data_IF_919723039751
#
_entry.id   IF_919723039751
#
_cell.length_a   1.000
_cell.length_b   1.000
_cell.length_c   1.000
_cell.angle_alpha   90.00
_cell.angle_beta   90.00
_cell.angle_gamma   90.00
#
_symmetry.space_group_name_H-M   'P 1'
#
loop_
_entity.id
_entity.type
_entity.pdbx_description
1 polymer ?
#
# COMPACT_ATOMS: atom_id res chain seq x y z
N UNK A 1 23.79 -19.54 -3.42
CA UNK A 1 22.40 -19.44 -2.34
C UNK A 1 22.68 -19.62 -1.27
N UNK A 2 22.47 -18.52 0.02
CA UNK A 2 22.10 -18.87 1.19
C UNK A 2 21.03 -19.54 1.61
N UNK A 3 21.12 -20.94 2.48
CA UNK A 3 19.90 -21.92 2.92
C UNK A 3 18.69 -21.44 3.07
N UNK A 4 18.69 -20.19 3.60
CA UNK A 4 17.25 -19.65 3.54
C UNK A 4 16.80 -19.03 2.40
N UNK A 5 17.41 -18.68 1.08
CA UNK A 5 16.55 -18.69 0.15
C UNK A 5 16.03 -19.55 -1.01
N UNK A 6 16.67 -20.75 -0.48
CA UNK A 6 16.20 -21.91 -1.26
C UNK A 6 15.00 -22.49 -0.89
N UNK A 7 13.84 -21.96 -0.06
CA UNK A 7 13.08 -22.20 0.54
C UNK A 7 11.46 -21.15 0.49
N UNK A 8 12.50 -19.75 -0.71
CA UNK A 8 11.07 -18.94 -0.83
C UNK A 8 9.93 -19.80 -1.66
N UNK A 9 8.78 -19.36 -1.64
CA UNK A 9 7.95 -19.71 -2.87
C UNK A 9 6.79 -18.04 -2.82
N UNK A 10 6.67 -17.59 -2.04
CA UNK A 10 5.93 -16.44 -1.96
C UNK A 10 6.57 -15.08 -2.38
N UNK A 11 6.38 -14.13 -3.38
CA UNK A 11 6.88 -12.88 -3.52
C UNK A 11 5.87 -12.15 -2.98
N UNK A 12 6.41 -11.44 -2.26
CA UNK A 12 5.55 -10.04 -1.55
C UNK A 12 6.04 -8.71 -2.39
N UNK A 13 5.42 -7.74 -3.09
CA UNK A 13 6.02 -6.09 -3.41
C UNK A 13 5.48 -5.09 -2.81
N UNK A 14 6.02 -4.31 -2.10
CA UNK A 14 5.44 -3.05 -2.17
C UNK A 14 4.88 -2.35 -3.96
N UNK A 15 4.13 -1.41 -3.70
CA UNK A 15 4.12 -0.90 -5.74
C UNK A 15 4.48 0.78 -5.53
N UNK A 16 4.91 1.39 -5.52
CA UNK A 16 5.26 3.27 -5.27
C UNK A 16 5.94 2.91 -4.54
N UNK A 17 7.43 3.45 -5.34
CA UNK A 17 8.41 3.68 -4.62
C UNK A 17 9.47 2.26 -4.53
N UNK A 18 8.92 1.12 -5.04
CA UNK A 18 8.98 -0.51 -5.01
C UNK A 18 9.12 -1.02 -6.30
N UNK A 19 8.06 -1.58 -6.66
CA UNK A 19 7.75 -2.25 -7.66
C UNK A 19 7.63 -1.15 -8.92
N UNK A 20 6.58 -0.27 -8.82
CA UNK A 20 6.88 0.54 -9.81
C UNK A 20 8.07 1.51 -10.43
N UNK A 21 8.43 2.24 -11.18
CA UNK A 21 9.42 3.01 -11.23
C UNK A 21 9.44 4.22 -11.47
N UNK A 22 9.97 5.23 -11.24
CA UNK A 22 9.66 7.02 -10.60
C UNK A 22 8.89 7.61 -11.82
N UNK A 23 8.47 6.88 -12.81
CA UNK A 23 7.27 7.00 -13.85
C UNK A 23 6.08 6.71 -13.15
N UNK A 24 5.77 5.48 -12.00
CA UNK A 24 4.58 5.03 -12.12
C UNK A 24 4.77 3.73 -12.92
N UNK A 25 5.30 3.30 -13.36
CA UNK A 25 5.38 2.15 -14.33
C UNK A 25 6.00 0.65 -14.19
N UNK A 26 5.17 0.06 -14.39
CA UNK A 26 5.64 -1.32 -14.60
C UNK A 26 6.87 -1.42 -15.58
N UNK A 27 8.15 -1.96 -15.50
CA UNK A 27 8.77 -2.30 -17.09
C UNK A 27 8.72 -2.99 -17.64
N UNK A 28 8.92 -3.05 -18.81
CA UNK A 28 8.87 -4.98 -19.66
C UNK A 28 9.61 -5.79 -19.06
N UNK A 29 10.97 -5.70 -18.74
CA UNK A 29 11.73 -5.95 -17.50
C UNK A 29 11.13 -6.65 -16.41
N UNK A 30 10.23 -6.10 -15.34
CA UNK A 30 9.99 -6.55 -14.37
C UNK A 30 8.52 -7.15 -14.85
N UNK A 31 7.82 -7.26 -16.07
CA UNK A 31 6.79 -7.88 -16.45
C UNK A 31 7.33 -9.07 -16.68
N UNK A 32 8.20 -9.34 -17.42
CA UNK A 32 9.38 -10.43 -17.62
C UNK A 32 9.68 -11.28 -16.73
N UNK A 33 10.17 -10.78 -15.51
CA UNK A 33 10.25 -11.53 -14.28
C UNK A 33 9.11 -12.01 -13.41
N UNK A 34 8.19 -11.17 -13.03
CA UNK A 34 7.08 -11.61 -12.93
C UNK A 34 6.29 -12.89 -13.60
N UNK A 35 6.27 -12.88 -14.64
CA UNK A 35 5.28 -13.95 -15.49
C UNK A 35 6.39 -15.21 -15.78
N UNK A 36 7.72 -15.21 -15.57
CA UNK A 36 8.80 -15.82 -14.69
C UNK A 36 8.21 -16.88 -13.71
N UNK A 37 8.35 -15.74 -12.74
CA UNK A 37 7.46 -16.15 -11.18
C UNK A 37 6.36 -16.83 -11.13
N UNK A 38 5.65 -16.49 -11.95
CA UNK A 38 4.41 -17.05 -12.43
C UNK A 38 4.70 -18.96 -12.58
N UNK A 39 5.33 -18.43 -13.80
CA UNK A 39 5.57 -19.86 -14.72
C UNK A 39 6.28 -20.76 -13.76
N UNK A 40 6.84 -20.40 -12.64
CA UNK A 40 7.53 -21.18 -12.03
C UNK A 40 6.51 -21.96 -10.47
N UNK A 41 5.66 -21.23 -10.51
CA UNK A 41 4.10 -21.58 -9.57
C UNK A 41 4.42 -20.94 -7.96
N UNK A 42 5.38 -19.57 -7.86
CA UNK A 42 5.36 -18.74 -6.90
C UNK A 42 3.64 -17.96 -6.76
N UNK A 43 3.66 -18.14 -5.31
CA UNK A 43 2.81 -16.71 -5.08
C UNK A 43 3.06 -15.21 -4.95
N UNK A 44 2.15 -14.46 -5.79
CA UNK A 44 2.92 -13.32 -5.91
C UNK A 44 1.83 -12.58 -5.23
N UNK A 45 2.08 -11.39 -4.31
CA UNK A 45 1.03 -10.55 -3.72
C UNK A 45 2.12 -9.32 -3.97
N UNK A 46 1.13 -8.23 -4.16
CA UNK A 46 1.15 -6.85 -4.36
C UNK A 46 0.73 -5.95 -3.04
N UNK A 47 1.16 -5.33 -1.98
CA UNK A 47 0.61 -4.63 -1.10
C UNK A 47 0.61 -3.52 -1.14
N UNK A 48 -0.31 -2.55 -1.02
CA UNK A 48 -0.20 -1.27 -1.80
C UNK A 48 -1.03 -0.25 -0.51
N UNK A 49 -0.99 0.89 -0.22
CA UNK A 49 -1.63 1.95 0.63
C UNK A 49 -2.73 2.69 -0.43
N UNK A 50 -3.04 2.65 -1.70
CA UNK A 50 -3.24 2.93 -2.94
C UNK A 50 -4.71 2.03 -2.80
N UNK A 51 -6.01 3.02 -3.14
CA UNK A 51 -7.39 2.04 -3.13
C UNK A 51 -7.21 0.91 -4.03
N UNK A 52 -8.00 -0.38 -3.94
CA UNK A 52 -8.38 -1.34 -5.11
C UNK A 52 -8.31 -1.19 -6.23
N UNK A 53 -9.05 -0.51 -6.68
CA UNK A 53 -9.41 0.51 -7.91
C UNK A 53 -8.27 1.30 -9.19
N UNK A 54 -7.93 1.50 -8.03
CA UNK A 54 -6.54 2.46 -9.02
C UNK A 54 -5.27 1.40 -8.89
N UNK A 55 -5.15 0.56 -7.78
CA UNK A 55 -4.18 -0.28 -7.82
C UNK A 55 -4.37 -1.79 -8.63
N UNK A 56 -5.47 -1.77 -8.93
CA UNK A 56 -5.82 -3.33 -10.02
C UNK A 56 -5.43 -2.95 -11.37
N UNK A 57 -6.14 -1.27 -12.21
CA UNK A 57 -5.42 -1.17 -13.08
C UNK A 57 -3.61 -0.98 -13.23
N UNK A 58 -3.12 -0.79 -12.57
CA UNK A 58 -1.53 -1.04 -12.63
C UNK A 58 -1.23 -2.58 -12.44
N UNK A 59 -1.61 -3.06 -11.61
CA UNK A 59 -1.27 -4.78 -11.70
C UNK A 59 -1.72 -5.37 -12.53
N UNK A 60 -2.59 -5.50 -13.38
CA UNK A 60 -3.27 -5.99 -14.39
C UNK A 60 -1.83 -5.80 -15.68
N UNK A 61 -1.03 -5.06 -15.55
CA UNK A 61 -0.30 -5.07 -16.60
C UNK A 61 0.95 -5.82 -16.39
N UNK A 62 1.14 -6.60 -15.45
CA UNK A 62 2.23 -7.37 -14.99
C UNK A 62 1.56 -8.95 -15.67
N UNK A 63 0.38 -8.94 -16.16
CA UNK A 63 -0.58 -10.43 -16.87
C UNK A 63 -0.04 -11.34 -16.38
N UNK A 64 -0.46 -11.27 -14.94
CA UNK A 64 -0.01 -12.63 -14.18
C UNK A 64 -1.19 -12.62 -13.17
N UNK A 65 -1.69 -13.79 -12.53
CA UNK A 65 -2.49 -13.69 -11.48
C UNK A 65 -1.68 -13.25 -9.90
N UNK A 66 -2.77 -12.41 -9.67
CA UNK A 66 -1.38 -11.69 -8.53
C UNK A 66 -2.65 -11.54 -6.80
N UNK A 67 -2.67 -11.67 -5.97
CA UNK A 67 -3.12 -10.89 -4.72
C UNK A 67 -3.04 -9.78 -4.44
N UNK A 68 -3.60 -8.80 -4.34
CA UNK A 68 -4.00 -7.86 -4.03
C UNK A 68 -4.19 -7.11 -2.82
N UNK A 69 -2.86 -7.19 -1.67
CA UNK A 69 -3.75 -6.33 -0.26
C UNK A 69 -3.09 -4.72 -0.63
N UNK A 70 -4.49 -3.80 -0.43
CA UNK A 70 -4.66 -2.52 -0.83
C UNK A 70 -5.19 -2.04 0.56
N UNK A 71 -5.46 -0.60 0.30
CA UNK A 71 -5.25 0.45 1.05
C UNK A 71 -4.79 -0.18 2.73
N UNK A 72 -3.49 -0.45 2.39
CA UNK A 72 -2.64 -0.37 3.65
C UNK A 72 -3.49 -1.89 4.55
N UNK A 73 -3.62 -2.42 3.26
CA UNK A 73 -4.08 -4.01 4.35
C UNK A 73 -6.01 -4.31 4.55
N UNK A 74 -7.01 -3.00 4.30
CA UNK A 74 -7.68 -2.83 4.69
C UNK A 74 -8.84 -3.69 3.68
N UNK A 75 -8.42 -4.17 2.49
CA UNK A 75 -8.89 -5.01 1.88
C UNK A 75 -7.64 -6.05 0.97
N UNK A 76 -8.12 -7.37 0.80
CA UNK A 76 -7.80 -8.60 0.17
C UNK A 76 -8.43 -8.74 -1.26
N UNK A 77 -7.83 -8.85 -2.10
CA UNK A 77 -8.47 -9.05 -3.26
C UNK A 77 -7.79 -10.57 -4.04
N UNK A 78 -8.28 -11.73 -4.41
CA UNK A 78 -7.77 -12.50 -5.25
C UNK A 78 -7.49 -12.60 -6.54
N UNK A 79 -6.29 -13.58 -6.95
CA UNK A 79 -6.16 -13.07 -8.36
C UNK A 79 -7.38 -13.16 -9.58
N UNK A 80 -8.32 -14.01 -9.11
CA UNK A 80 -9.57 -13.82 -9.90
C UNK A 80 -10.34 -12.36 -9.32
N UNK A 81 -9.63 -11.60 -9.07
CA UNK A 81 -10.31 -10.41 -8.61
C UNK A 81 -11.30 -10.42 -7.65
N UNK A 82 -11.89 -11.89 -6.88
CA UNK A 82 -12.62 -11.49 -5.80
C UNK A 82 -12.27 -10.52 -4.63
N UNK A 83 -13.12 -9.92 -3.74
CA UNK A 83 -12.45 -9.49 -2.39
C UNK A 83 -13.03 -10.69 -1.49
N UNK A 84 -11.64 -11.06 -0.99
CA UNK A 84 -11.76 -12.27 0.25
C UNK A 84 -11.59 -11.23 1.74
N UNK A 85 -11.41 -10.61 1.72
CA UNK A 85 -11.66 -9.40 2.95
C UNK A 85 -11.77 -8.04 2.72
N UNK A 86 -12.50 -7.34 3.61
CA UNK A 86 -12.36 -5.86 3.95
C UNK A 86 -13.20 -5.37 5.26
N UNK A 87 -12.21 -4.63 5.54
CA UNK A 87 -12.34 -3.84 7.09
C UNK A 87 -12.50 -2.35 6.62
N UNK A 88 -13.51 -1.69 7.56
CA UNK A 88 -14.21 0.01 7.04
C UNK A 88 -14.15 0.37 8.64
N UNK A 89 -13.36 1.72 8.72
CA UNK A 89 -13.81 2.46 10.13
C UNK A 89 -14.98 2.32 9.91
N UNK A 90 -15.79 2.23 11.61
CA UNK A 90 -16.91 2.62 11.47
C UNK A 90 -17.89 4.14 11.32
N UNK A 91 -18.94 4.13 10.93
CA UNK A 91 -19.17 5.37 11.17
C UNK A 91 -19.48 6.03 12.41
N UNK A 92 -19.56 5.63 13.53
CA UNK A 92 -19.06 6.06 14.59
C UNK A 92 -17.85 6.78 14.83
N UNK A 93 -17.23 5.69 14.58
CA UNK A 93 -15.22 6.06 15.21
C UNK A 93 -15.16 7.24 13.90
N UNK A 94 -15.48 7.36 12.98
CA UNK A 94 -15.00 8.03 11.01
C UNK A 94 -15.99 9.61 12.01
N UNK A 95 -16.96 9.92 12.48
CA UNK A 95 -18.03 10.80 12.74
C UNK A 95 -17.16 11.48 14.26
N UNK A 96 -16.38 10.37 15.03
CA UNK A 96 -15.46 11.10 15.81
C UNK A 96 -14.25 11.47 15.10
N UNK A 97 -14.39 10.97 14.69
CA UNK A 97 -12.55 11.42 13.97
C UNK A 97 -12.94 13.22 13.47
N UNK A 98 -14.06 13.34 13.02
CA UNK A 98 -14.66 14.64 12.11
C UNK A 98 -14.84 15.65 12.51
N UNK A 99 -15.05 15.15 14.14
CA UNK A 99 -15.67 16.10 15.28
C UNK A 99 -14.54 17.00 15.67
N UNK A 100 -13.57 17.60 15.02
CA UNK A 100 -13.46 18.37 15.67
C UNK A 100 -12.74 19.78 15.10
N UNK A 101 -12.26 20.70 14.79
CA UNK A 101 -12.75 22.29 14.76
C UNK A 101 -11.31 21.58 13.16
N UNK A 102 -11.97 21.57 11.42
CA UNK A 102 -10.85 21.48 10.99
C UNK A 102 -10.87 22.73 9.85
N UNK A 103 -9.98 23.38 9.56
CA UNK A 103 -9.70 24.53 8.48
C UNK A 103 -10.61 24.05 7.60
N UNK A 104 -11.27 24.85 6.99
CA UNK A 104 -11.51 25.00 5.38
C UNK A 104 -10.71 24.64 4.91
N UNK A 105 -10.40 25.27 4.58
CA UNK A 105 -8.82 24.99 3.43
C UNK A 105 -8.36 23.37 3.82
N UNK A 106 -9.10 22.88 4.39
CA UNK A 106 -8.35 21.19 4.55
C UNK A 106 -9.25 20.26 3.73
N UNK A 107 -9.08 19.66 3.38
CA UNK A 107 -9.47 18.98 1.72
C UNK A 107 -9.78 17.48 2.47
N UNK A 108 -10.94 17.00 2.92
CA UNK A 108 -11.42 16.04 3.91
C UNK A 108 -12.00 14.56 2.73
N UNK A 109 -11.48 13.64 2.80
CA UNK A 109 -12.29 12.54 1.98
C UNK A 109 -12.45 11.13 2.79
N UNK A 110 -13.46 10.76 2.43
CA UNK A 110 -13.50 9.39 2.94
C UNK A 110 -13.53 8.16 1.91
N UNK A 111 -12.83 7.82 1.37
CA UNK A 111 -12.40 6.57 0.19
C UNK A 111 -13.58 5.28 0.98
N UNK A 112 -14.07 5.28 0.18
CA UNK A 112 -15.39 4.40 0.13
C UNK A 112 -15.36 3.30 -0.82
N UNK A 113 -15.71 1.83 -1.05
CA UNK A 113 -15.46 0.83 -2.07
C UNK A 113 -15.57 1.49 -3.77
N UNK A 114 -16.67 2.18 -4.04
CA UNK A 114 -16.96 2.87 -5.68
C UNK A 114 -16.77 4.53 -5.79
N UNK A 115 -16.53 4.80 -4.31
CA UNK A 115 -16.71 6.34 -4.48
C UNK A 115 -15.81 6.59 -3.71
N UNK A 116 -14.68 8.32 -3.48
CA UNK A 116 -14.34 8.56 -2.85
C UNK A 116 -15.20 10.67 -2.27
N UNK A 117 -15.91 9.91 -1.17
CA UNK A 117 -16.71 11.36 -0.91
C UNK A 117 -15.40 12.21 -0.07
N UNK A 118 -16.05 13.33 -0.62
CA UNK A 118 -14.84 14.78 -0.23
C UNK A 118 -15.80 16.31 0.08
N UNK A 119 -15.35 16.91 0.83
CA UNK A 119 -15.85 18.55 1.01
C UNK A 119 -15.58 19.78 -0.14
N UNK A 120 -14.28 19.13 -0.93
CA UNK A 120 -14.19 20.14 -2.22
C UNK A 120 -13.51 18.87 -3.08
N UNK A 121 -13.82 19.52 -4.31
CA UNK A 121 -13.08 18.87 -5.39
C UNK A 121 -11.40 19.87 -5.16
N UNK A 122 -10.52 18.99 -5.64
CA UNK A 122 -8.93 19.25 -5.80
C UNK A 122 -8.69 18.42 -6.94
N UNK A 123 -7.83 19.72 -7.80
CA UNK A 123 -7.54 19.25 -9.30
C UNK A 123 -6.31 17.88 -8.91
N UNK A 124 -5.63 18.86 -8.12
CA UNK A 124 -4.08 18.00 -7.51
C UNK A 124 -4.19 16.49 -6.80
N UNK A 125 -4.98 16.31 -5.95
CA UNK A 125 -6.01 15.07 -5.90
C UNK A 125 -6.22 14.58 -6.53
N UNK A 126 -6.97 14.75 -7.63
CA UNK A 126 -7.61 13.93 -9.01
C UNK A 126 -6.36 13.89 -10.06
N UNK A 127 -5.59 14.83 -10.14
CA UNK A 127 -4.39 14.41 -11.34
C UNK A 127 -3.29 13.24 -10.74
N UNK A 128 -3.89 12.45 -9.11
CA UNK A 128 -2.92 11.36 -8.93
C UNK A 128 -3.71 9.84 -9.68
N UNK A 129 -4.97 10.04 -9.84
CA UNK A 129 -5.57 8.97 -11.20
C UNK A 129 -5.80 9.49 -12.28
N UNK A 130 -4.82 8.46 -12.88
CA UNK A 130 -4.84 8.18 -14.42
C UNK A 130 -6.10 7.78 -15.47
N UNK A 131 -6.48 6.83 -14.14
CA UNK A 131 -8.29 6.17 -14.75
C UNK A 131 -9.15 6.69 -14.11
N UNK A 132 -9.77 7.24 -14.35
CA UNK A 132 -11.11 7.78 -13.95
C UNK A 132 -12.11 6.63 -13.24
N UNK A 133 -12.10 5.36 -13.12
CA UNK A 133 -12.60 4.77 -11.99
C UNK A 133 -13.16 4.80 -10.84
N UNK A 134 -12.40 5.94 -10.13
CA UNK A 134 -13.15 6.16 -8.44
C UNK A 134 -12.89 7.49 -8.21
N UNK A 135 -14.14 7.98 -8.55
CA UNK A 135 -14.74 9.49 -9.14
C UNK A 135 -15.00 10.31 -7.48
N UNK A 136 -14.35 11.52 -7.50
CA UNK A 136 -14.38 12.64 -6.12
C UNK A 136 -16.32 12.54 -6.45
N UNK A 137 -17.01 12.44 -5.41
CA UNK A 137 -18.13 12.64 -4.91
C UNK A 137 -18.37 14.12 -3.98
N UNK A 138 -18.85 15.35 -4.63
CA UNK A 138 -18.99 16.25 -3.35
C UNK A 138 -20.10 15.78 -2.10
N UNK A 139 -19.90 15.92 -0.89
CA UNK A 139 -20.57 15.87 0.03
C UNK A 139 -20.51 17.04 0.83
N UNK A 140 -21.55 17.05 1.96
CA UNK A 140 -21.52 17.58 3.23
C UNK A 140 -21.45 17.19 4.41
N UNK A 141 -20.54 17.40 5.11
CA UNK A 141 -19.89 16.27 5.97
C UNK A 141 -21.12 16.72 7.55
N UNK A 142 -21.51 17.76 7.55
CA UNK A 142 -22.81 18.08 8.75
C UNK A 142 -23.82 17.32 8.37
N UNK A 143 -24.28 16.79 7.07
CA UNK A 143 -25.13 16.07 6.46
C UNK A 143 -25.43 14.65 6.41
N UNK A 144 -24.36 14.39 6.52
CA UNK A 144 -24.33 13.08 6.16
C UNK A 144 -24.28 11.77 6.87
N UNK A 145 -25.15 11.15 6.36
CA UNK A 145 -25.79 9.97 7.48
C UNK A 145 -24.58 8.93 7.43
N UNK A 146 -24.07 8.35 6.46
CA UNK A 146 -23.20 7.30 6.69
C UNK A 146 -21.54 7.56 6.60
N UNK A 147 -21.12 7.44 7.60
CA UNK A 147 -19.63 8.17 7.47
C UNK A 147 -18.55 7.04 7.39
N UNK A 148 -19.13 5.29 7.05
CA UNK A 148 -17.69 3.95 7.14
C UNK A 148 -17.63 4.48 5.78
N UNK A 149 -15.77 4.51 6.42
CA UNK A 149 -14.89 4.28 5.25
C UNK A 149 -13.63 3.14 5.44
N UNK A 150 -13.19 3.62 4.40
CA UNK A 150 -11.90 2.28 4.08
C UNK A 150 -11.06 3.02 5.03
N UNK A 151 -10.72 4.53 4.68
CA UNK A 151 -10.08 5.10 5.44
C UNK A 151 -10.51 6.86 5.05
N UNK A 152 -9.77 7.55 6.53
CA UNK A 152 -9.91 9.40 6.26
C UNK A 152 -8.54 9.62 5.44
N UNK A 153 -8.63 10.66 5.04
CA UNK A 153 -7.67 11.51 4.16
C UNK A 153 -8.06 12.82 4.10
N UNK A 154 -7.17 13.53 4.54
CA UNK A 154 -6.40 14.87 4.56
C UNK A 154 -5.59 15.44 3.96
N UNK A 155 -5.81 16.43 2.61
CA UNK A 155 -4.65 17.13 2.57
C UNK A 155 -4.68 18.59 2.53
N UNK A 156 -3.51 19.30 2.67
CA UNK A 156 -3.01 20.50 2.94
C UNK A 156 -1.64 20.58 2.56
N UNK A 157 -1.55 22.22 1.82
CA UNK A 157 0.04 22.43 1.30
C UNK A 157 0.92 22.41 2.77
N UNK A 158 0.10 23.19 3.71
CA UNK A 158 0.89 23.45 5.21
C UNK A 158 0.54 22.20 5.83
N UNK A 159 2.07 21.33 6.31
CA UNK A 159 1.99 20.91 6.84
C UNK A 159 2.05 20.80 8.03
N UNK A 160 1.88 22.07 9.21
CA UNK A 160 1.44 22.11 10.33
C UNK A 160 -0.06 22.29 10.61
N UNK A 161 -0.85 22.90 9.95
CA UNK A 161 -2.22 22.86 9.82
C UNK A 161 -2.67 21.25 9.85
N UNK A 162 -2.24 19.71 9.24
CA UNK A 162 -2.24 18.67 9.29
C UNK A 162 -1.89 17.85 10.59
N UNK A 163 -0.59 18.62 11.21
CA UNK A 163 -0.33 17.78 12.55
C UNK A 163 -1.24 18.66 13.56
N UNK A 164 -1.41 19.94 13.67
CA UNK A 164 -2.59 20.40 14.57
C UNK A 164 -3.79 19.43 14.74
N UNK A 165 -4.06 19.41 13.18
CA UNK A 165 -5.69 18.36 13.06
C UNK A 165 -5.66 17.00 13.14
N UNK A 166 -4.29 16.56 12.66
CA UNK A 166 -3.78 15.17 13.80
C UNK A 166 -4.01 15.21 14.95
N UNK A 167 -3.18 15.85 16.04
CA UNK A 167 -3.14 15.67 17.39
C UNK A 167 -4.40 16.06 17.30
N UNK A 168 -5.48 16.81 17.44
CA UNK A 168 -7.33 16.86 17.57
C UNK A 168 -7.78 15.66 17.43
N UNK A 169 -7.85 15.22 16.84
CA UNK A 169 -8.44 13.77 15.94
C UNK A 169 -8.13 12.84 16.85
N UNK A 170 -6.42 12.78 17.24
CA UNK A 170 -5.97 12.03 18.04
C UNK A 170 -6.39 11.77 19.67
N UNK A 171 -6.65 13.54 20.17
CA UNK A 171 -7.15 13.76 21.36
C UNK A 171 -8.41 13.43 21.77
N UNK A 172 -9.37 13.11 20.48
CA UNK A 172 -10.45 13.02 20.76
C UNK A 172 -11.04 11.28 19.96
N UNK A 173 -10.17 10.65 19.50
CA UNK A 173 -10.28 9.39 19.29
C UNK A 173 -8.96 8.36 18.80
N UNK A 174 -8.05 8.57 19.29
CA UNK A 174 -6.79 7.69 19.66
C UNK A 174 -6.89 6.46 19.67
N UNK A 175 -7.69 5.24 20.73
CA UNK A 175 -8.06 4.38 20.93
C UNK A 175 -8.30 3.51 19.90
N UNK A 176 -8.77 3.70 18.33
CA UNK A 176 -9.15 2.70 17.31
C UNK A 176 -8.29 3.30 15.95
N UNK A 177 -7.57 4.30 16.04
CA UNK A 177 -6.71 4.82 14.58
C UNK A 177 -5.44 5.11 14.72
N UNK A 178 -4.92 4.51 13.74
CA UNK A 178 -3.63 4.47 13.23
C UNK A 178 -3.23 5.92 12.17
N UNK A 179 -2.54 6.77 12.65
CA UNK A 179 -1.83 7.67 11.52
C UNK A 179 -0.92 7.33 10.77
N UNK A 180 -0.88 7.74 9.24
CA UNK A 180 0.36 8.10 8.77
C UNK A 180 0.59 9.52 7.82
N UNK A 181 1.57 9.93 7.11
CA UNK A 181 1.61 10.55 6.30
C UNK A 181 2.49 10.24 5.24
N UNK A 182 1.67 10.11 4.10
CA UNK A 182 2.04 9.81 2.90
C UNK A 182 2.94 10.68 2.02
N UNK A 183 2.84 11.89 2.53
CA UNK A 183 3.41 13.20 1.97
C UNK A 183 3.95 14.04 3.04
N UNK A 184 4.01 14.84 3.16
CA UNK A 184 4.15 16.27 3.98
C UNK A 184 2.54 16.92 4.45
N UNK A 185 2.03 17.22 2.59
CA UNK A 185 0.84 17.31 2.44
C UNK A 185 -0.30 16.33 2.50
N UNK A 186 -0.19 14.95 3.03
CA UNK A 186 -0.65 13.98 3.05
C UNK A 186 -0.95 13.18 4.40
N UNK A 187 -2.35 13.83 5.07
CA UNK A 187 -2.34 12.71 6.27
C UNK A 187 -3.16 12.12 6.07
N UNK A 188 -3.17 10.55 6.53
CA UNK A 188 -4.56 9.46 6.81
C UNK A 188 -4.40 8.34 7.66
N UNK A 189 -6.28 8.68 8.04
CA UNK A 189 -6.66 7.51 9.32
C UNK A 189 -6.59 6.49 8.84
N UNK A 190 -6.25 5.12 9.46
CA UNK A 190 -7.23 3.81 9.17
C UNK A 190 -7.02 3.15 10.79
N UNK A 191 -8.17 1.93 10.51
CA UNK A 191 -8.52 1.37 11.75
C UNK A 191 -6.76 0.77 12.28
N UNK A 192 -6.43 1.07 13.34
CA UNK A 192 -5.13 0.35 14.16
C UNK A 192 -4.89 -1.21 13.82
N UNK A 193 -5.87 -1.72 13.92
CA UNK A 193 -6.04 -3.13 13.85
C UNK A 193 -5.36 -3.94 12.40
N UNK A 194 -5.69 -2.78 11.35
CA UNK A 194 -4.88 -2.82 9.92
C UNK A 194 -3.39 -2.55 9.41
N UNK A 195 -2.58 -3.63 8.82
CA UNK A 195 -1.53 -3.06 8.18
C UNK A 195 -1.33 -3.80 7.39
N UNK A 196 -0.14 -4.33 6.34
CA UNK A 196 0.18 -4.30 5.28
C UNK A 196 0.16 -6.34 5.61
N UNK A 197 1.37 -6.23 6.72
CA UNK A 197 1.77 -7.44 7.36
C UNK A 197 0.77 -8.58 7.76
N UNK A 198 -0.32 -7.77 8.56
CA UNK A 198 -1.20 -8.66 8.99
C UNK A 198 -2.00 -8.89 7.88
N UNK A 199 -2.56 -8.13 6.55
CA UNK A 199 -3.42 -9.07 5.52
C UNK A 199 -2.51 -10.10 4.67
N UNK A 200 -1.42 -9.77 4.38
CA UNK A 200 -0.32 -10.51 4.14
C UNK A 200 -0.34 -12.10 5.02
N UNK A 201 -0.41 -12.20 5.88
CA UNK A 201 -0.91 -13.17 7.29
C UNK A 201 -1.65 -14.35 6.75
N UNK A 202 -3.06 -13.53 6.69
CA UNK A 202 -4.30 -13.62 5.84
C UNK A 202 -3.90 -14.87 4.62
N UNK A 203 -3.40 -14.30 3.75
CA UNK A 203 -3.15 -14.78 2.16
C UNK A 203 -2.08 -15.99 2.34
N UNK A 204 -1.12 -15.27 3.17
CA UNK A 204 -0.10 -17.22 3.45
C UNK A 204 -1.13 -17.76 4.29
N UNK A 205 -2.01 -17.95 5.26
CA UNK A 205 -2.67 -18.71 5.99
C UNK A 205 -3.38 -19.79 5.03
N UNK A 206 -4.04 -18.73 4.10
CA UNK A 206 -4.95 -19.62 2.97
C UNK A 206 -4.38 -20.00 2.01
N UNK A 207 -3.13 -19.82 1.69
CA UNK A 207 -2.26 -20.74 0.89
C UNK A 207 -1.44 -21.52 1.05
N UNK A 208 -1.48 -21.49 2.67
CA UNK A 208 -0.64 -23.15 2.98
C UNK A 208 0.64 -22.21 3.16
N UNK A 209 1.02 -21.16 2.94
CA UNK A 209 2.13 -20.72 3.28
C UNK A 209 2.66 -20.37 5.02
N UNK A 210 4.44 -20.71 5.26
CA UNK A 210 4.87 -19.70 6.50
C UNK A 210 5.30 -18.35 6.00
N UNK A 211 5.32 -17.55 6.76
CA UNK A 211 5.82 -16.44 6.31
C UNK A 211 7.58 -16.29 6.34
N UNK A 212 8.28 -17.20 6.17
CA UNK A 212 9.83 -17.91 6.34
C UNK A 212 9.38 -18.18 5.13
N UNK A 213 9.38 -18.65 4.10
CA UNK A 213 8.56 -18.84 2.69
C UNK A 213 8.53 -17.63 1.84
N UNK A 214 8.04 -16.66 2.28
CA UNK A 214 8.19 -15.36 2.02
C UNK A 214 9.44 -14.30 1.69
N UNK A 215 9.57 -13.42 0.60
CA UNK A 215 10.67 -12.51 0.69
C UNK A 215 9.74 -11.28 0.08
N UNK A 216 10.10 -10.19 0.89
CA UNK A 216 9.30 -9.20 0.67
C UNK A 216 9.92 -7.95 0.34
N UNK A 217 9.76 -6.92 -0.35
CA UNK A 217 10.15 -5.61 -0.88
C UNK A 217 9.66 -4.10 -0.11
N UNK A 218 10.18 -3.43 -0.15
CA UNK A 218 9.52 -2.11 0.19
C UNK A 218 10.26 -1.25 0.62
N UNK A 219 9.55 0.16 0.73
CA UNK A 219 10.33 1.31 0.89
C UNK A 219 9.88 2.44 1.31
N UNK A 220 8.57 2.29 2.29
CA UNK A 220 8.14 3.20 2.91
C UNK A 220 7.75 2.37 4.87
N UNK A 221 7.52 3.45 5.51
CA UNK A 221 7.38 2.86 7.27
C UNK A 221 5.72 2.60 7.08
N UNK A 222 5.06 2.20 6.54
CA UNK A 222 3.61 1.01 6.10
C UNK A 222 4.13 -0.31 5.80
N UNK A 223 5.43 -0.64 5.51
CA UNK A 223 6.33 -1.49 5.35
C UNK A 223 6.64 -2.20 6.18
N UNK A 224 7.37 -1.29 7.15
CA UNK A 224 8.04 -2.17 8.44
C UNK A 224 7.70 -3.33 8.82
N UNK A 225 6.80 -3.59 9.69
CA UNK A 225 5.91 -4.38 10.25
C UNK A 225 5.92 -5.77 8.66
N UNK A 226 6.26 -5.61 7.23
CA UNK A 226 5.91 -6.59 6.59
C UNK A 226 7.38 -7.42 6.13
N UNK A 227 8.45 -6.24 6.19
CA UNK A 227 9.50 -6.17 5.73
C UNK A 227 10.26 -7.76 6.86
N UNK A 228 10.13 -7.10 7.95
CA UNK A 228 10.07 -7.79 9.54
C UNK A 228 9.77 -9.08 9.83
N UNK A 229 8.72 -9.33 9.25
CA UNK A 229 7.53 -10.45 9.37
C UNK A 229 8.06 -11.68 8.33
N UNK A 230 8.42 -11.09 7.36
CA UNK A 230 8.98 -12.57 5.95
C UNK A 230 10.34 -13.52 6.49
N UNK A 231 10.74 -14.08 5.79
CA UNK A 231 11.66 -14.71 5.69
C UNK A 231 13.01 -13.93 5.10
N UNK A 232 12.90 -13.17 4.25
CA UNK A 232 13.28 -11.89 3.69
C UNK A 232 13.03 -10.76 3.23
N UNK A 233 12.85 -10.15 4.29
CA UNK A 233 12.91 -8.58 3.72
C UNK A 233 14.21 -8.00 3.23
N UNK A 234 13.41 -7.19 2.23
CA UNK A 234 14.50 -6.21 1.47
C UNK A 234 13.90 -4.42 1.15
N UNK A 235 15.12 -3.84 1.90
CA UNK A 235 14.28 -2.45 1.93
C UNK A 235 15.26 -1.90 0.75
N UNK A 236 14.21 -1.16 -0.49
CA UNK A 236 14.81 -0.35 -1.53
C UNK A 236 15.96 0.53 -1.49
N UNK A 237 16.60 0.64 -2.59
CA UNK A 237 17.72 1.69 -2.01
C UNK A 237 17.48 3.30 -2.18
N UNK A 238 16.14 3.65 -3.10
CA UNK A 238 15.70 5.17 -2.65
C UNK A 238 14.70 4.93 -1.41
N UNK A 239 14.67 4.22 -0.74
CA UNK A 239 14.06 4.05 0.63
C UNK A 239 14.69 5.31 1.57
N UNK A 240 13.82 6.04 2.80
CA UNK A 240 14.29 7.11 3.47
C UNK A 240 15.52 6.21 4.40
N UNK A 241 16.67 7.45 4.68
CA UNK A 241 17.33 6.71 6.18
C UNK A 241 17.03 6.61 6.88
N UNK A 242 15.93 7.13 7.55
CA UNK A 242 15.11 6.57 8.91
C UNK A 242 14.64 5.45 9.40
N UNK A 243 14.15 5.11 7.88
CA UNK A 243 13.52 3.82 7.64
C UNK A 243 14.63 2.21 7.45
N UNK A 244 16.28 2.69 6.86
CA UNK A 244 17.08 1.89 7.08
C UNK A 244 17.33 1.50 8.48
N UNK A 245 17.30 3.05 9.04
CA UNK A 245 18.08 3.00 10.60
C UNK A 245 16.79 2.23 11.17
N UNK A 246 15.77 2.00 10.98
CA UNK A 246 14.86 1.31 11.94
C UNK A 246 14.85 -0.29 11.60
N UNK A 247 15.33 -0.33 10.30
CA UNK A 247 15.73 -1.99 9.82
C UNK A 247 16.73 -2.14 9.86
N UNK A 248 17.93 -1.83 10.64
CA UNK A 248 19.49 -1.85 10.14
C UNK A 248 20.10 -3.47 10.03
N UNK A 249 19.59 -4.84 9.73
CA UNK A 249 19.84 -6.26 10.05
C UNK A 249 19.30 -6.66 8.43
N UNK A 250 18.06 -5.43 7.76
CA UNK A 250 18.39 -5.82 6.18
C UNK A 250 18.81 -5.64 5.19
N UNK A 251 18.73 -6.26 4.26
CA UNK A 251 19.75 -6.11 3.29
C UNK A 251 19.04 -4.74 2.35
N UNK A 252 19.75 -3.66 1.82
CA UNK A 252 19.41 -2.85 0.84
C UNK A 252 19.78 -3.30 0.10
N UNK A 253 18.55 -3.12 -1.43
CA UNK A 253 18.75 -3.58 -2.81
C UNK A 253 18.93 -2.24 -3.65
N UNK A 254 19.21 -2.30 -4.88
CA UNK A 254 18.97 -1.44 -5.91
C UNK A 254 17.82 -0.24 -5.92
N UNK A 255 17.51 0.72 -6.11
CA UNK A 255 16.33 1.82 -6.77
C UNK A 255 15.17 0.75 -7.64
N UNK A 256 14.01 1.78 -7.10
CA UNK A 256 13.24 1.31 -7.92
C UNK A 256 13.34 1.74 -9.87
N UNK A 257 14.41 2.95 -9.54
CA UNK A 257 14.69 3.61 -10.69
C UNK A 257 15.33 2.33 -11.88
N UNK A 258 16.33 1.60 -11.06
CA UNK A 258 16.66 0.65 -11.94
C UNK A 258 16.21 -0.82 -11.72
N UNK A 259 14.91 -0.97 -11.02
CA UNK A 259 14.30 -2.46 -11.33
C UNK A 259 14.75 -3.20 -10.23
N UNK A 260 14.77 -2.64 -9.50
CA UNK A 260 15.53 -2.90 -8.12
C UNK A 260 14.88 -4.81 -7.74
N UNK A 261 13.92 -4.45 -7.58
CA UNK A 261 12.75 -5.75 -7.02
C UNK A 261 13.10 -6.78 -8.02
N UNK A 262 13.05 -6.58 -9.15
CA UNK A 262 13.10 -7.41 -10.61
C UNK A 262 14.03 -8.09 -10.75
N UNK A 263 15.31 -7.28 -10.34
CA UNK A 263 16.62 -7.98 -10.58
C UNK A 263 17.51 -8.54 -9.63
N UNK A 264 16.51 -8.35 -8.28
CA UNK A 264 16.89 -9.37 -7.25
C UNK A 264 16.34 -10.83 -7.71
N UNK A 265 14.69 -10.68 -7.93
CA UNK A 265 13.87 -12.13 -8.00
C UNK A 265 15.12 -12.50 -8.89
N UNK A 266 15.47 -11.93 -10.11
CA UNK A 266 16.07 -12.68 -11.14
C UNK A 266 17.26 -13.06 -10.82
N UNK A 267 18.40 -12.25 -10.40
CA UNK A 267 19.71 -12.92 -9.94
C UNK A 267 19.51 -13.91 -8.76
N UNK A 268 18.89 -13.43 -7.64
CA UNK A 268 19.08 -14.37 -6.27
C UNK A 268 17.80 -15.27 -5.77
N UNK A 269 16.42 -15.52 -6.88
CA UNK A 269 15.76 -16.54 -6.51
C UNK A 269 15.27 -17.05 -7.74
N UNK A 270 15.23 -16.47 -8.82
CA UNK A 270 15.81 -17.68 -10.05
C UNK A 270 16.56 -18.07 -11.10
N UNK A 271 17.58 -17.51 -10.08
CA UNK A 271 19.28 -17.76 -11.17
C UNK A 271 19.18 -17.63 -12.58
N UNK A 272 18.20 -16.34 -13.34
CA UNK A 272 17.99 -16.19 -14.04
C UNK A 272 18.19 -14.85 -14.84
N UNK A 273 19.00 -14.37 -16.09
CA UNK A 273 19.32 -13.51 -16.64
C UNK A 273 18.36 -13.40 -17.98
N UNK A 274 17.39 -12.21 -18.15
CA UNK A 274 16.49 -11.56 -18.30
C UNK A 274 16.64 -10.36 -19.75
N UNK A 275 16.53 -10.44 -20.72
CA UNK A 275 16.85 -9.10 -22.05
C UNK A 275 15.75 -8.50 -21.79
N UNK A 276 16.25 -7.39 -21.19
CA UNK A 276 14.60 -6.01 -22.00
C UNK A 276 14.61 -6.30 -23.12
N UNK A 277 13.33 -6.10 -23.15
CA UNK A 277 12.87 -6.85 -24.95
C UNK A 277 12.49 -4.60 -25.37
#
# INVERSE_FOLDING_TARGET
MTSKLKNIKVVVSDLDGTLLNPQHKISDYTKSVFQELHNQNYLIVVATGRHHLDAMAIIEKLEVPVYLVSSNGARIHSPDKEQLFAFNLESDIVKAALNVEIDPEITVVLFKENVWQTNRISEKLNAFQEELKYRPELVDYETLEDFGAIKIFFSHDNHEKLVVLKDAILANSSENLHHAFSLPTCLEFMDKSIDKAVAILRVLEKEGFSPEEAVSFGDGFNDVQMLSLTGKGLIMGNAPALLKETLPDLEVISTNAEDGVAKYISSKILNKEFVAG
#
